data_IF_801278442896
#
_entry.id   IF_801278442896
#
_cell.length_a   1.000
_cell.length_b   1.000
_cell.length_c   1.000
_cell.angle_alpha   90.00
_cell.angle_beta   90.00
_cell.angle_gamma   90.00
#
_symmetry.space_group_name_H-M   'P 1'
#
loop_
_entity.id
_entity.type
_entity.pdbx_description
1 polymer ?
#
# COMPACT_ATOMS: atom_id res chain seq x y z
N UNK A 1 3.60 -17.52 -10.80
CA UNK A 1 3.59 -16.43 -11.07
C UNK A 1 2.73 -15.66 -10.17
N UNK A 2 2.99 -14.96 -9.06
CA UNK A 2 2.06 -13.62 -8.65
C UNK A 2 1.90 -12.49 -9.96
N UNK A 3 0.47 -12.32 -10.63
CA UNK A 3 0.22 -11.25 -10.95
C UNK A 3 0.13 -10.40 -10.66
N UNK A 4 0.59 -9.07 -11.22
CA UNK A 4 -0.05 -7.56 -10.84
C UNK A 4 -1.26 -7.60 -10.74
N UNK A 5 -2.15 -6.61 -9.21
CA UNK A 5 -3.13 -6.72 -9.06
C UNK A 5 -3.69 -4.89 -9.11
N UNK A 6 -3.94 -4.68 -10.09
CA UNK A 6 -3.83 -3.11 -10.22
C UNK A 6 -5.43 -2.76 -10.50
N UNK A 7 -6.02 -2.08 -9.21
CA UNK A 7 -7.18 -1.64 -9.25
C UNK A 7 -8.04 -0.80 -10.29
N UNK A 8 -9.04 -1.50 -10.51
CA UNK A 8 -9.71 0.01 -11.59
C UNK A 8 -9.97 1.14 -11.14
N UNK A 9 -9.06 2.22 -11.64
CA UNK A 9 -8.92 3.39 -11.14
C UNK A 9 -10.13 4.12 -9.79
N UNK A 10 -9.98 4.07 -9.02
CA UNK A 10 -10.53 4.44 -8.14
C UNK A 10 -12.45 5.67 -8.53
N UNK A 11 -13.37 5.02 -8.78
CA UNK A 11 -13.97 5.29 -9.03
C UNK A 11 -15.40 6.39 -7.93
N UNK A 12 -14.29 7.10 -7.49
CA UNK A 12 -15.12 8.51 -6.50
C UNK A 12 -16.67 8.06 -6.16
N UNK A 13 -16.09 7.11 -4.79
CA UNK A 13 -16.75 7.69 -3.36
C UNK A 13 -15.71 8.04 -2.12
N UNK A 14 -15.51 9.07 -1.83
CA UNK A 14 -14.96 9.96 -1.44
C UNK A 14 -13.88 10.74 -2.50
N UNK A 15 -13.62 12.41 -2.25
CA UNK A 15 -12.12 13.01 -2.92
C UNK A 15 -11.29 12.64 -1.99
N UNK A 16 -9.85 12.79 -3.56
CA UNK A 16 -8.91 12.09 -2.50
C UNK A 16 -8.09 13.15 -1.85
N UNK A 17 -8.36 14.32 -2.07
CA UNK A 17 -8.14 15.69 -0.99
C UNK A 17 -8.81 15.57 0.42
N UNK A 18 -9.51 14.26 0.53
CA UNK A 18 -10.12 13.52 2.03
C UNK A 18 -9.23 12.49 1.99
N UNK A 19 -8.68 12.57 3.57
CA UNK A 19 -7.26 11.60 3.67
C UNK A 19 -7.61 10.48 3.70
N UNK A 20 -6.74 9.38 3.08
CA UNK A 20 -7.30 7.88 2.66
C UNK A 20 -6.55 7.44 3.86
N UNK A 21 -6.87 5.94 4.16
CA UNK A 21 -5.73 4.78 5.28
C UNK A 21 -4.94 3.92 4.11
N UNK A 22 -4.31 4.09 4.37
CA UNK A 22 -3.06 3.02 3.58
C UNK A 22 -2.32 2.36 4.60
N UNK A 23 -2.53 0.83 3.91
CA UNK A 23 -1.60 -0.40 4.66
C UNK A 23 -0.71 -0.81 3.95
N UNK A 24 0.33 -1.01 3.56
CA UNK A 24 1.79 -1.02 2.94
C UNK A 24 3.42 -1.81 3.18
N UNK A 25 2.74 -3.56 2.76
CA UNK A 25 4.08 -4.29 3.16
C UNK A 25 4.79 -4.33 2.07
N UNK A 26 6.03 -4.08 2.21
CA UNK A 26 7.23 -3.53 1.42
C UNK A 26 7.52 -5.15 1.15
N UNK A 27 7.06 -5.72 0.68
CA UNK A 27 7.85 -7.15 0.33
C UNK A 27 8.90 -7.09 0.02
N UNK A 28 10.08 -8.13 -0.17
CA UNK A 28 11.52 -8.21 -1.29
C UNK A 28 10.95 -8.43 -2.11
N UNK A 29 9.66 -9.22 -3.06
CA UNK A 29 9.36 -9.18 -4.02
C UNK A 29 8.15 -8.70 -4.55
N UNK A 30 7.73 -8.64 -3.87
CA UNK A 30 6.19 -7.88 -4.29
C UNK A 30 5.81 -7.13 -2.79
N UNK A 31 5.37 -5.84 -3.27
CA UNK A 31 4.25 -4.67 -2.44
C UNK A 31 3.28 -5.24 -2.67
N UNK A 32 2.83 -5.12 -1.61
CA UNK A 32 1.29 -5.41 -0.94
C UNK A 32 0.20 -4.42 -0.45
N UNK A 33 -0.42 -3.72 -1.01
CA UNK A 33 -0.88 -2.27 -0.61
C UNK A 33 -2.83 -2.44 -0.09
N UNK A 34 -3.19 -1.91 1.66
CA UNK A 34 -4.17 -2.05 1.16
C UNK A 34 -5.02 -0.71 0.95
N UNK A 35 -6.07 -0.17 1.15
CA UNK A 35 -6.04 0.94 0.77
C UNK A 35 -7.49 1.28 1.13
N UNK A 36 -7.83 2.19 2.11
CA UNK A 36 -9.07 2.81 1.75
C UNK A 36 -9.64 4.07 2.18
N UNK A 37 -10.21 4.50 0.50
CA UNK A 37 -10.74 6.21 -0.01
C UNK A 37 -11.26 6.84 1.70
N UNK A 38 -10.70 7.65 1.75
CA UNK A 38 -11.96 8.39 2.49
C UNK A 38 -13.39 8.43 2.29
N UNK A 39 -14.16 7.93 3.32
CA UNK A 39 -15.67 7.90 3.23
C UNK A 39 -15.99 6.34 2.84
N UNK A 40 -15.40 5.71 2.05
CA UNK A 40 -15.09 4.52 1.55
C UNK A 40 -14.96 3.43 3.33
N UNK A 41 -15.99 2.37 2.91
CA UNK A 41 -15.96 1.41 4.05
C UNK A 41 -15.29 -0.46 3.66
N UNK A 42 -14.94 0.23 2.81
CA UNK A 42 -14.25 -1.18 1.64
C UNK A 42 -12.51 -0.95 1.46
N UNK A 43 -12.01 -1.55 1.68
CA UNK A 43 -10.35 -1.90 1.12
C UNK A 43 -10.25 -2.17 -0.19
N UNK A 44 -9.54 -1.58 -0.90
CA UNK A 44 -8.72 -1.92 -2.17
C UNK A 44 -7.67 -2.60 -2.47
N UNK A 45 -7.14 -3.58 -2.69
CA UNK A 45 -6.20 -3.99 -3.25
C UNK A 45 -5.39 -3.72 -4.32
N UNK A 46 -4.04 -3.25 -4.04
CA UNK A 46 -2.70 -3.01 -5.24
C UNK A 46 -2.13 -3.68 -4.64
N UNK A 47 -1.33 -4.48 -5.78
CA UNK A 47 0.59 -5.55 -5.74
C UNK A 47 0.84 -5.61 -6.85
N UNK A 48 2.49 -5.22 -6.43
CA UNK A 48 3.10 -5.08 -7.62
C UNK A 48 4.62 -5.46 -7.59
N UNK A 49 5.24 -6.01 -8.63
CA UNK A 49 6.72 -6.35 -8.00
C UNK A 49 7.49 -5.43 -7.28
N UNK A 50 8.71 -5.58 -6.24
CA UNK A 50 9.36 -4.29 -5.52
C UNK A 50 10.03 -3.21 -6.02
N UNK A 51 10.16 -3.83 -7.74
CA UNK A 51 11.56 -3.32 -8.23
C UNK A 51 11.29 -1.93 -7.92
N UNK A 52 12.33 -0.83 -8.57
CA UNK A 52 12.57 0.26 -8.43
C UNK A 52 13.94 0.84 -9.32
N UNK A 53 13.89 1.26 -10.40
CA UNK A 53 15.14 1.25 -11.32
C UNK A 53 15.18 2.81 -11.89
N UNK A 54 16.36 3.80 -11.94
CA UNK A 54 16.48 4.84 -12.03
C UNK A 54 16.68 4.77 -13.78
N UNK A 55 16.48 5.78 -14.14
CA UNK A 55 15.89 5.60 -15.92
C UNK A 55 16.41 6.82 -16.56
N UNK A 56 16.87 7.01 -17.57
CA UNK A 56 16.44 8.06 -18.51
C UNK A 56 15.35 8.53 -19.31
N UNK A 57 14.85 7.11 -19.44
CA UNK A 57 13.66 7.11 -20.18
C UNK A 57 12.47 8.14 -19.42
N UNK A 58 11.95 8.58 -20.49
CA UNK A 58 10.89 9.59 -19.71
C UNK A 58 9.49 9.16 -20.44
N UNK A 59 9.33 7.96 -19.98
CA UNK A 59 7.80 7.52 -21.00
C UNK A 59 6.67 7.89 -19.60
N UNK A 60 5.31 7.46 -20.03
CA UNK A 60 4.02 7.75 -18.77
C UNK A 60 4.29 6.77 -17.97
N UNK A 61 4.48 6.03 -18.38
CA UNK A 61 4.95 4.40 -17.26
C UNK A 61 6.10 5.13 -16.13
N UNK A 62 7.02 6.11 -16.28
CA UNK A 62 7.77 6.21 -15.14
C UNK A 62 7.25 7.43 -13.79
N UNK A 63 7.91 7.29 -13.08
CA UNK A 63 7.79 8.25 -11.85
C UNK A 63 9.04 9.12 -12.26
N UNK A 64 8.87 10.74 -12.01
CA UNK A 64 9.99 11.79 -11.59
C UNK A 64 9.31 12.47 -10.39
N UNK A 65 10.81 12.35 -9.51
CA UNK A 65 10.50 12.88 -8.32
C UNK A 65 12.19 13.71 -7.72
N UNK A 66 11.75 14.79 -7.04
CA UNK A 66 12.71 15.73 -7.00
C UNK A 66 13.66 14.76 -5.38
N UNK A 67 14.81 14.88 -5.86
CA UNK A 67 16.10 14.38 -4.55
C UNK A 67 16.92 15.20 -4.89
N UNK A 68 17.10 16.01 -4.13
CA UNK A 68 17.65 17.28 -3.65
C UNK A 68 17.37 18.16 -4.55
N UNK A 69 18.49 19.00 -5.43
CA UNK A 69 18.03 19.41 -6.28
C UNK A 69 18.53 19.30 -7.58
N UNK A 70 18.11 17.97 -7.63
CA UNK A 70 17.84 16.99 -9.14
C UNK A 70 16.83 16.26 -8.87
N UNK A 71 16.34 16.67 -10.43
CA UNK A 71 14.77 15.76 -10.83
C UNK A 71 15.31 14.51 -11.70
N UNK A 72 15.09 13.12 -10.95
CA UNK A 72 14.95 11.69 -11.33
C UNK A 72 14.62 11.06 -11.99
N UNK A 73 14.29 10.30 -12.75
CA UNK A 73 13.06 9.38 -13.38
C UNK A 73 13.13 8.14 -13.09
N UNK A 74 12.24 7.23 -12.44
CA UNK A 74 12.08 5.88 -12.02
C UNK A 74 11.15 4.96 -12.52
N UNK A 75 11.59 4.19 -13.32
CA UNK A 75 10.72 2.91 -13.41
C UNK A 75 10.20 2.12 -12.23
N UNK A 76 9.44 1.33 -12.22
CA UNK A 76 8.71 1.08 -10.72
C UNK A 76 7.75 -0.48 -10.93
N UNK A 77 8.22 -1.35 -10.37
CA UNK A 77 7.41 -2.88 -10.73
C UNK A 77 7.50 -3.15 -11.89
N UNK A 78 6.55 -3.47 -12.75
CA UNK A 78 7.03 -4.49 -13.44
C UNK A 78 8.33 -4.20 -15.08
N UNK A 79 8.06 -2.84 -15.02
CA UNK A 79 8.96 -2.36 -15.90
C UNK A 79 10.22 -2.33 -15.51
N UNK A 80 10.58 -2.06 -14.13
CA UNK A 80 12.21 -2.01 -13.70
C UNK A 80 12.62 -3.57 -13.53
N UNK A 81 11.73 -4.50 -14.20
CA UNK A 81 12.85 -6.32 -13.68
C UNK A 81 13.57 -6.08 -14.60
N UNK A 82 13.35 -5.31 -15.84
CA UNK A 82 14.55 -5.43 -16.43
C UNK A 82 16.17 -4.94 -15.81
N UNK A 83 15.94 -4.15 -15.51
CA UNK A 83 17.18 -3.19 -14.81
C UNK A 83 17.53 -4.18 -13.45
N UNK A 84 19.08 -4.84 -13.49
CA UNK A 84 19.32 -5.37 -12.48
C UNK A 84 19.29 -4.75 -11.67
N UNK A 85 19.63 -4.56 -9.99
CA UNK A 85 19.50 -3.95 -8.85
C UNK A 85 18.99 -3.43 -8.47
N UNK A 86 17.55 -3.64 -8.70
CA UNK A 86 16.50 -2.43 -7.93
C UNK A 86 15.78 -2.82 -6.98
N UNK A 87 15.67 -4.01 -6.02
CA UNK A 87 14.61 -4.97 -5.31
C UNK A 87 14.60 -4.34 -3.74
N UNK A 88 13.76 -3.65 -2.87
CA UNK A 88 13.55 -3.68 -1.61
C UNK A 88 14.69 -4.63 -0.80
N UNK A 89 14.32 -6.06 -0.98
CA UNK A 89 15.43 -7.32 -0.66
C UNK A 89 16.74 -7.09 -0.82
N UNK A 90 17.52 -6.27 -1.91
CA UNK A 90 18.94 -6.98 -2.32
C UNK A 90 19.69 -6.40 -1.57
N UNK A 91 19.40 -5.39 -0.75
CA UNK A 91 20.47 -4.91 0.44
C UNK A 91 19.89 -4.54 1.84
N UNK A 92 20.68 -4.42 2.86
CA UNK A 92 20.41 -4.01 3.61
C UNK A 92 19.40 -2.49 4.06
N UNK A 93 19.26 -1.55 3.32
CA UNK A 93 18.97 -0.45 2.90
C UNK A 93 17.85 -0.20 1.90
N UNK A 94 17.80 -1.36 1.12
CA UNK A 94 16.51 -1.22 -0.01
C UNK A 94 15.05 -0.98 -0.12
N UNK A 95 14.68 -1.37 1.32
CA UNK A 95 14.05 -1.37 2.01
C UNK A 95 13.24 -0.02 2.18
N UNK A 96 13.98 1.08 2.45
CA UNK A 96 14.22 1.84 3.70
C UNK A 96 14.62 2.77 2.25
N UNK A 97 15.39 2.76 0.93
CA UNK A 97 15.62 3.68 -0.43
C UNK A 97 14.69 3.91 -0.97
N UNK A 98 13.97 2.47 -1.00
CA UNK A 98 12.82 2.11 -2.19
C UNK A 98 11.31 2.81 -1.70
N UNK A 99 11.25 2.70 -0.28
CA UNK A 99 9.74 2.75 0.56
C UNK A 99 8.53 3.77 -0.14
N UNK A 100 9.14 5.19 -0.54
CA UNK A 100 8.73 6.47 -0.82
C UNK A 100 8.16 6.45 -2.32
N UNK A 101 9.31 5.65 -3.08
CA UNK A 101 9.23 5.35 -4.27
C UNK A 101 8.21 4.27 -4.77
N UNK A 102 7.92 3.15 -4.04
CA UNK A 102 7.11 2.26 -4.16
C UNK A 102 5.68 2.54 -3.56
N UNK A 103 5.73 3.69 -2.31
CA UNK A 103 4.45 4.03 -1.78
C UNK A 103 3.42 5.00 -2.94
N UNK A 104 4.54 6.00 -3.67
CA UNK A 104 4.18 6.64 -4.42
C UNK A 104 3.41 6.34 -6.06
N UNK A 105 3.85 5.16 -6.01
CA UNK A 105 3.47 4.16 -7.23
C UNK A 105 2.04 3.50 -7.15
N UNK A 106 1.81 2.79 -5.78
CA UNK A 106 0.87 2.36 -5.53
C UNK A 106 0.14 3.80 -5.03
N UNK A 107 -0.10 4.99 -4.78
CA UNK A 107 -0.96 5.79 -4.78
C UNK A 107 -1.33 5.99 -6.40
N UNK A 108 -0.35 6.65 -7.12
CA UNK A 108 -0.75 6.89 -8.44
C UNK A 108 -1.60 5.26 -9.03
N UNK A 109 -1.41 3.93 -8.91
CA UNK A 109 -1.97 3.08 -9.68
C UNK A 109 -3.78 3.00 -8.88
N UNK A 110 -4.20 3.50 -7.88
CA UNK A 110 -4.91 3.50 -6.83
C UNK A 110 -5.82 4.62 -7.47
N UNK A 111 -5.33 6.12 -7.61
CA UNK A 111 -5.91 6.82 -7.52
C UNK A 111 -6.02 7.69 -8.61
N UNK A 112 -4.95 7.41 -9.49
CA UNK A 112 -4.53 8.01 -10.74
C UNK A 112 -3.45 9.89 -10.14
N UNK A 113 -3.59 10.13 -11.71
CA UNK A 113 -2.87 11.43 -11.54
C UNK A 113 -3.64 12.60 -11.44
N UNK A 114 -4.96 12.54 -11.77
CA UNK A 114 -5.59 13.58 -11.80
C UNK A 114 -5.86 14.91 -10.72
N UNK A 115 -5.54 14.24 -9.32
CA UNK A 115 -5.80 15.46 -8.20
C UNK A 115 -4.56 15.17 -6.97
N UNK A 116 -4.54 15.66 -6.42
CA UNK A 116 -3.62 15.85 -5.12
C UNK A 116 -4.31 14.62 -4.00
N UNK A 117 -3.42 13.64 -3.75
CA UNK A 117 -3.76 12.61 -2.93
C UNK A 117 -3.35 12.87 -1.53
N UNK A 118 -4.31 13.07 -0.65
CA UNK A 118 -3.80 12.57 1.52
C UNK A 118 -4.09 11.24 1.51
N UNK A 119 -2.91 10.73 2.48
CA UNK A 119 -3.10 9.83 2.71
C UNK A 119 -2.69 9.66 4.45
N UNK A 120 -2.99 8.69 5.88
CA UNK A 120 -2.49 8.32 6.66
C UNK A 120 -1.89 6.87 6.43
N UNK A 121 -0.31 7.05 6.30
CA UNK A 121 0.12 5.51 5.78
C UNK A 121 0.48 4.26 7.29
N UNK A 122 0.60 3.45 6.88
CA UNK A 122 0.84 2.35 8.01
C UNK A 122 1.43 0.94 7.17
N UNK A 123 3.04 1.07 7.80
CA UNK A 123 3.95 0.17 6.80
C UNK A 123 4.45 -0.93 7.58
N UNK A 124 4.39 -1.75 6.90
CA UNK A 124 4.97 -3.19 8.08
C UNK A 124 6.35 -3.01 7.30
N UNK A 125 7.33 -3.39 8.68
CA UNK A 125 8.78 -4.05 8.17
C UNK A 125 8.97 -5.54 9.13
N UNK A 126 10.21 -6.23 8.75
CA UNK A 126 10.77 -7.13 9.73
C UNK A 126 11.19 -6.44 10.32
N UNK A 127 11.70 -5.05 11.18
CA UNK A 127 12.20 -4.82 12.07
C UNK A 127 11.74 -3.38 12.28
N UNK A 128 11.01 -2.74 13.02
CA UNK A 128 10.60 -1.60 13.44
C UNK A 128 11.54 -0.77 13.82
N UNK A 129 12.58 -1.06 14.71
CA UNK A 129 13.74 -0.55 15.37
C UNK A 129 14.60 -0.51 14.05
N UNK A 130 14.72 -0.94 13.10
CA UNK A 130 15.96 -0.67 11.93
C UNK A 130 15.76 0.03 11.13
N UNK A 131 14.45 -0.21 10.91
CA UNK A 131 13.85 0.97 9.50
C UNK A 131 12.51 1.83 9.62
N UNK A 132 12.05 1.89 10.91
CA UNK A 132 10.93 2.54 11.39
C UNK A 132 11.06 3.94 11.34
N UNK A 133 12.16 4.19 11.96
CA UNK A 133 12.32 5.70 12.04
C UNK A 133 12.63 6.67 9.97
N UNK A 134 13.55 6.05 9.76
CA UNK A 134 14.00 6.12 8.71
C UNK A 134 13.07 6.11 7.56
N UNK A 135 12.11 4.89 7.68
CA UNK A 135 10.83 4.95 6.46
C UNK A 135 10.09 5.67 6.66
N UNK A 136 9.53 6.12 8.18
CA UNK A 136 8.34 7.26 8.84
C UNK A 136 9.07 8.62 8.14
N UNK A 137 10.08 8.80 8.40
CA UNK A 137 10.75 10.15 7.48
C UNK A 137 11.01 10.71 6.30
N UNK A 138 10.94 9.43 5.47
CA UNK A 138 10.93 9.26 4.10
C UNK A 138 9.72 9.81 3.79
N UNK A 139 8.52 9.31 4.29
CA UNK A 139 7.33 8.73 3.89
C UNK A 139 6.28 9.65 4.28
N UNK A 140 6.57 10.86 5.29
CA UNK A 140 5.75 11.45 5.74
C UNK A 140 5.99 13.45 5.41
N UNK A 141 5.20 14.02 4.59
CA UNK A 141 5.36 14.72 4.02
C UNK A 141 4.81 15.30 2.80
N UNK A 142 5.25 15.99 1.94
CA UNK A 142 4.55 16.62 0.38
C UNK A 142 5.34 15.62 -0.05
N UNK A 143 5.07 15.20 -1.19
CA UNK A 143 5.50 14.29 -2.81
C UNK A 143 5.07 15.11 -3.84
N UNK A 144 5.70 15.99 -4.30
CA UNK A 144 5.67 16.53 -5.99
C UNK A 144 5.80 15.60 -6.91
N UNK A 145 5.24 14.46 -7.83
CA UNK A 145 5.23 13.96 -8.46
C UNK A 145 4.83 13.87 -10.25
N UNK A 146 5.93 13.58 -10.51
CA UNK A 146 5.70 13.94 -12.23
C UNK A 146 5.59 13.24 -13.05
N UNK A 147 4.64 12.83 -13.56
CA UNK A 147 4.44 11.30 -15.18
C UNK A 147 4.83 12.30 -16.23
N UNK A 148 6.15 11.46 -16.94
CA UNK A 148 6.15 12.36 -18.28
C UNK A 148 5.45 11.72 -19.48
N UNK A 149 5.18 12.76 -20.29
CA UNK A 149 5.11 12.65 -21.81
C UNK A 149 5.08 10.97 -22.19
N UNK A 150 4.21 10.61 -22.98
CA UNK A 150 4.62 9.18 -23.78
C UNK A 150 5.19 9.82 -25.04
N UNK A 151 6.51 9.32 -25.01
CA UNK A 151 7.29 9.83 -26.43
C UNK A 151 6.29 9.10 -27.85
N UNK A 152 5.58 8.34 -27.48
CA UNK A 152 5.16 7.55 -28.89
C UNK A 152 3.68 8.12 -29.06
N UNK A 153 3.27 8.98 -28.36
CA UNK A 153 1.97 8.80 -27.89
C UNK A 153 1.45 10.56 -28.70
N UNK A 154 1.36 10.64 -29.64
CA UNK A 154 0.46 11.96 -30.04
C UNK A 154 -0.05 12.60 -29.30
N UNK A 155 0.37 14.23 -28.61
CA UNK A 155 -0.37 14.75 -27.60
C UNK A 155 -0.64 14.15 -26.44
N UNK A 156 0.31 13.11 -25.96
CA UNK A 156 0.59 13.09 -24.96
C UNK A 156 1.33 14.22 -23.83
N UNK A 157 0.58 14.41 -22.74
CA UNK A 157 1.06 15.40 -21.65
C UNK A 157 1.81 15.03 -20.49
N UNK A 158 2.73 15.36 -20.20
CA UNK A 158 3.35 15.61 -18.59
C UNK A 158 2.22 15.99 -17.55
N UNK A 159 1.66 14.57 -16.64
CA UNK A 159 0.87 15.32 -15.52
C UNK A 159 2.08 15.63 -14.50
N UNK A 160 1.15 16.18 -13.50
CA UNK A 160 1.96 16.55 -12.31
C UNK A 160 0.65 15.70 -10.96
N UNK A 161 1.17 15.35 -9.99
CA UNK A 161 0.22 15.47 -8.62
C UNK A 161 0.94 15.42 -7.91
N UNK A 162 0.29 15.81 -6.72
CA UNK A 162 0.83 15.88 -5.42
C UNK A 162 0.44 14.92 -4.34
N UNK A 163 1.43 13.90 -3.63
CA UNK A 163 1.04 13.04 -2.54
C UNK A 163 1.39 13.61 -1.21
N UNK A 164 0.37 13.66 -0.30
CA UNK A 164 0.47 14.06 0.72
C UNK A 164 0.38 13.06 1.86
N UNK A 165 1.45 13.19 2.98
CA UNK A 165 1.36 11.99 3.52
C UNK A 165 1.49 12.31 5.13
N UNK A 166 0.36 12.61 5.79
CA UNK A 166 0.29 13.23 6.81
C UNK A 166 1.03 12.57 8.39
N UNK A 167 0.94 11.47 8.05
CA UNK A 167 1.53 10.67 8.86
C UNK A 167 2.10 9.10 8.72
N UNK A 168 3.14 8.66 8.72
CA UNK A 168 3.38 7.05 8.19
C UNK A 168 4.03 6.17 9.59
N UNK A 169 3.09 5.50 9.96
CA UNK A 169 3.23 4.53 11.45
C UNK A 169 4.09 2.85 10.92
N UNK A 170 4.93 3.00 11.31
CA UNK A 170 6.17 1.01 11.66
C UNK A 170 4.75 0.26 12.46
N UNK A 171 4.50 -0.79 11.40
CA UNK A 171 3.94 -1.84 12.26
C UNK A 171 4.47 -3.25 11.89
N UNK A 172 4.87 -3.88 13.25
CA UNK A 172 6.04 -4.87 12.97
C UNK A 172 4.78 -6.58 11.95
N UNK A 173 5.60 -6.71 11.22
CA UNK A 173 5.15 -7.57 10.12
C UNK A 173 4.25 -9.12 10.51
N UNK A 174 4.47 -9.04 12.02
CA UNK A 174 3.95 -10.53 12.61
C UNK A 174 2.86 -9.72 13.55
N UNK A 175 2.68 -8.79 13.94
CA UNK A 175 1.70 -7.89 14.66
C UNK A 175 0.50 -8.25 13.78
N UNK A 176 0.85 -7.22 12.51
CA UNK A 176 -0.03 -7.14 11.66
C UNK A 176 -0.91 -8.89 10.85
N UNK A 177 -0.10 -9.67 10.84
CA UNK A 177 -0.53 -10.93 10.41
C UNK A 177 -1.23 -11.53 11.89
N UNK A 178 -0.67 -11.10 12.93
CA UNK A 178 -1.69 -11.50 14.10
C UNK A 178 -3.08 -10.91 14.27
N UNK A 179 -2.83 -9.48 14.07
CA UNK A 179 -4.48 -8.72 13.75
C UNK A 179 -5.46 -9.05 12.97
N UNK A 180 -5.45 -9.61 11.91
CA UNK A 180 -5.93 -9.92 11.11
C UNK A 180 -5.72 -12.03 11.31
N UNK A 181 -5.69 -12.22 11.82
CA UNK A 181 -6.05 -13.72 12.70
C UNK A 181 -7.30 -13.69 13.55
N UNK A 182 -7.20 -12.27 14.60
CA UNK A 182 -8.26 -12.20 15.47
C UNK A 182 -9.54 -11.36 14.78
N UNK A 183 -9.37 -10.90 13.66
CA UNK A 183 -10.45 -10.51 12.67
C UNK A 183 -10.96 -11.38 11.86
N UNK A 184 -10.38 -12.58 11.80
CA UNK A 184 -11.18 -14.00 11.42
C UNK A 184 -12.61 -14.47 12.13
N UNK A 185 -11.49 -14.60 13.51
CA UNK A 185 -12.34 -15.43 14.74
C UNK A 185 -13.61 -14.50 14.91
N UNK A 186 -13.93 -13.24 15.00
CA UNK A 186 -15.32 -12.73 14.90
C UNK A 186 -16.51 -12.55 13.88
N UNK A 187 -16.82 -13.77 13.52
CA UNK A 187 -17.52 -13.50 12.27
C UNK A 187 -17.64 -15.47 12.27
N UNK A 188 -18.65 -15.68 12.50
CA UNK A 188 -19.87 -16.28 13.14
C UNK A 188 -20.84 -16.11 13.69
N UNK A 189 -22.04 -15.06 12.61
CA UNK A 189 -23.60 -15.56 13.17
C UNK A 189 -23.93 -16.84 13.15
N UNK A 190 -23.99 -17.51 14.46
CA UNK A 190 -24.66 -18.51 14.51
C UNK A 190 -26.24 -18.30 14.95
N UNK A 191 -27.05 -18.09 14.03
CA UNK A 191 -28.43 -18.00 13.72
C UNK A 191 -28.80 -19.66 13.64
N UNK A 192 -29.65 -20.28 14.60
CA UNK A 192 -30.49 -21.85 14.21
C UNK A 192 -30.07 -22.54 15.17
N UNK A 193 -30.10 -21.97 16.88
CA UNK A 193 -31.18 -22.72 17.52
C UNK A 193 -31.29 -21.92 18.70
N UNK A 194 -32.82 -21.77 18.96
CA UNK A 194 -33.20 -21.92 20.54
C UNK A 194 -32.83 -22.54 21.53
N UNK A 195 -32.81 -21.98 23.03
CA UNK A 195 -32.24 -23.07 23.40
C UNK A 195 -33.71 -23.95 24.42
N UNK A 196 -33.85 -24.78 24.36
CA UNK A 196 -34.74 -25.72 24.38
C UNK A 196 -34.19 -26.05 26.04
N UNK A 197 -35.30 -25.29 27.15
CA UNK A 197 -34.72 -25.92 28.66
C UNK A 197 -35.76 -27.12 29.00
N UNK A 198 -34.91 -27.59 28.84
CA UNK A 198 -35.35 -29.37 29.39
C UNK A 198 -34.93 -29.39 30.83
N UNK A 199 -36.02 -29.34 31.27
CA UNK A 199 -35.93 -29.51 32.88
C UNK A 199 -36.05 -31.02 33.03
N UNK A 200 -34.98 -31.41 33.07
CA UNK A 200 -34.30 -32.76 33.81
C UNK A 200 -34.47 -32.64 35.41
N UNK A 201 -35.59 -33.24 36.22
CA UNK A 201 -36.07 -33.53 37.56
C UNK A 201 -35.33 -35.11 37.76
N UNK A 202 -34.43 -35.03 37.94
CA UNK A 202 -33.30 -36.73 38.91
C UNK A 202 -34.00 -36.26 40.28
N UNK A 203 -34.51 -37.04 41.39
CA UNK A 203 -34.72 -37.39 42.83
C UNK A 203 -33.44 -38.46 42.82
N UNK A 204 -32.43 -38.25 43.66
CA UNK A 204 -31.95 -39.09 44.52
C UNK A 204 -32.36 -38.84 46.24
N UNK A 205 -33.34 -40.55 46.12
CA UNK A 205 -33.49 -40.83 47.59
C UNK A 205 -32.86 -42.48 47.61
N UNK A 206 -32.38 -42.40 48.64
CA UNK A 206 -31.84 -43.84 49.34
C UNK A 206 -31.04 -44.66 48.81
N UNK A 207 -29.70 -44.99 49.30
CA UNK A 207 -29.50 -46.04 50.38
C UNK A 207 -28.27 -45.24 51.33
#
# INVERSE_FOLDING_TARGET
MQSEIIPKTLKTEGLPSSKALVFIDLGNGFVKVLIRPHGSTKFERVSFPSYVAQTDESNSDCLRILQGQSLTTYKIGAGAANTPQSHTGQNETGKVSNAKLLLLHALRLAFGTGQNIHADVIFTSPSNKAYGSDISAQLTGVHPVTIPADVEVIGSEAKTFTAVVHRAVPMLEGHYAFSQLKLKAEIRPIWGMAPTIAKSSHRLKVL
#
